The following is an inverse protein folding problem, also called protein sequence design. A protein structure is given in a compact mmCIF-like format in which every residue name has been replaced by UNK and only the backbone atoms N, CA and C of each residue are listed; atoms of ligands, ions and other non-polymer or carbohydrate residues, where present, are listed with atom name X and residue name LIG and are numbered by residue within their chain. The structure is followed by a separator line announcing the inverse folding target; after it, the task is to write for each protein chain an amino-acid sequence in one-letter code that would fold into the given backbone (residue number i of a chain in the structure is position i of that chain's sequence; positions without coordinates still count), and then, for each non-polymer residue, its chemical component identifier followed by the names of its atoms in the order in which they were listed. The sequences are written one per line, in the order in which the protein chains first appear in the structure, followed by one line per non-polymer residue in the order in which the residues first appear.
data_IF_312307436017
#
_entry.id   IF_312307436017
#
_cell.length_a   1.000
_cell.length_b   1.000
_cell.length_c   1.000
_cell.angle_alpha   90.00
_cell.angle_beta   90.00
_cell.angle_gamma   90.00
#
_symmetry.space_group_name_H-M   'P 1'
#
loop_
_entity.id
_entity.type
_entity.pdbx_description
1 polymer ?
#
# COMPACT_ATOMS: atom_id res chain seq x y z
N UNK A 1 -61.84 3.02 -34.69
CA UNK A 1 -60.45 1.89 -34.60
C UNK A 1 -59.79 3.28 -34.53
N UNK A 2 -58.78 3.41 -33.08
CA UNK A 2 -57.57 4.08 -32.95
C UNK A 2 -58.29 5.69 -32.02
N UNK A 3 -58.28 5.66 -30.76
CA UNK A 3 -58.78 6.73 -30.24
C UNK A 3 -57.62 7.98 -29.78
N UNK A 4 -57.80 8.97 -29.69
CA UNK A 4 -56.96 10.18 -29.59
C UNK A 4 -56.82 10.70 -28.38
N UNK A 5 -56.22 10.31 -27.41
CA UNK A 5 -56.10 10.54 -25.84
C UNK A 5 -55.34 11.86 -25.42
N UNK A 6 -56.30 13.03 -25.28
CA UNK A 6 -55.51 13.77 -24.67
C UNK A 6 -55.55 13.87 -23.10
N UNK A 7 -54.11 14.03 -22.97
CA UNK A 7 -54.25 13.45 -20.73
C UNK A 7 -53.61 15.06 -20.69
N UNK A 8 -54.62 15.49 -20.08
CA UNK A 8 -54.53 16.56 -19.15
C UNK A 8 -52.95 16.49 -18.24
N UNK A 9 -52.60 18.20 -18.02
CA UNK A 9 -51.83 18.34 -16.66
C UNK A 9 -51.93 17.60 -15.30
N UNK A 10 -50.42 16.91 -14.46
CA UNK A 10 -50.62 17.31 -13.32
C UNK A 10 -48.86 18.02 -13.47
N UNK A 11 -48.95 18.97 -12.12
CA UNK A 11 -47.76 19.90 -12.48
C UNK A 11 -46.91 19.19 -11.24
N UNK A 12 -45.34 18.69 -11.65
CA UNK A 12 -44.23 18.79 -10.76
C UNK A 12 -43.51 19.81 -11.14
N UNK A 13 -43.49 20.50 -10.01
CA UNK A 13 -42.23 21.73 -9.54
C UNK A 13 -41.32 21.03 -9.15
N UNK A 14 -40.16 21.21 -9.99
CA UNK A 14 -38.55 20.73 -9.64
C UNK A 14 -37.84 22.05 -9.66
N UNK A 15 -37.33 23.10 -8.93
CA UNK A 15 -36.55 24.08 -9.26
C UNK A 15 -34.96 23.68 -9.19
N UNK A 16 -35.00 24.52 -10.06
CA UNK A 16 -33.75 25.42 -10.39
C UNK A 16 -32.23 24.54 -10.32
N UNK A 17 -31.49 25.17 -11.60
CA UNK A 17 -30.05 25.53 -11.95
C UNK A 17 -29.18 24.02 -12.37
N UNK A 18 -29.31 23.83 -13.55
CA UNK A 18 -28.32 23.57 -14.42
C UNK A 18 -28.08 24.73 -15.17
N UNK A 19 -26.42 25.36 -14.91
CA UNK A 19 -25.63 26.69 -15.78
C UNK A 19 -25.27 25.72 -16.55
N UNK A 20 -25.93 26.26 -17.96
CA UNK A 20 -24.96 25.87 -19.54
C UNK A 20 -24.49 26.98 -20.00
N UNK A 21 -23.03 27.32 -19.66
CA UNK A 21 -22.18 27.81 -20.27
C UNK A 21 -22.43 28.54 -21.83
N UNK A 22 -23.07 29.26 -22.53
CA UNK A 22 -22.97 29.59 -23.91
C UNK A 22 -22.30 30.25 -24.53
N UNK A 23 -21.18 29.75 -25.00
CA UNK A 23 -19.77 30.67 -25.74
C UNK A 23 -20.32 31.25 -27.31
N UNK A 24 -20.96 32.90 -26.74
CA UNK A 24 -20.73 33.62 -27.86
C UNK A 24 -19.63 33.81 -28.51
N UNK A 25 -19.32 33.13 -30.11
CA UNK A 25 -18.53 33.71 -31.37
C UNK A 25 -19.10 35.40 -31.40
N UNK A 26 -17.62 35.87 -31.21
CA UNK A 26 -17.47 37.13 -31.77
C UNK A 26 -16.69 37.26 -33.05
N UNK A 27 -17.38 37.48 -34.39
CA UNK A 27 -16.95 37.64 -35.81
C UNK A 27 -16.39 39.03 -35.82
N UNK A 28 -14.69 39.06 -35.96
CA UNK A 28 -13.92 40.04 -36.21
C UNK A 28 -13.08 40.13 -37.27
N UNK A 29 -13.51 41.02 -38.84
CA UNK A 29 -12.23 40.15 -39.41
C UNK A 29 -11.51 41.81 -39.12
N UNK A 30 -10.04 41.34 -39.83
CA UNK A 30 -9.13 42.12 -39.60
C UNK A 30 -8.35 41.39 -40.90
N UNK A 31 -7.98 42.30 -42.36
CA UNK A 31 -7.35 41.63 -42.72
C UNK A 31 -5.60 42.44 -42.56
N UNK A 32 -4.49 41.55 -42.61
CA UNK A 32 -3.26 41.73 -42.70
C UNK A 32 -3.05 41.33 -44.19
N UNK A 33 -1.99 41.78 -44.97
CA UNK A 33 -1.49 41.38 -46.07
C UNK A 33 -0.09 40.80 -45.79
N UNK A 34 0.19 40.17 -47.09
CA UNK A 34 1.48 39.29 -47.15
C UNK A 34 3.29 39.89 -46.23
N UNK A 35 4.05 38.96 -46.26
CA UNK A 35 4.89 38.52 -47.25
C UNK A 35 6.05 37.71 -46.22
N UNK A 36 6.36 36.81 -47.10
CA UNK A 36 7.15 35.57 -47.28
C UNK A 36 8.32 35.54 -46.16
N UNK A 37 8.17 34.49 -45.95
CA UNK A 37 9.52 33.33 -46.11
C UNK A 37 9.46 31.99 -45.44
N UNK A 38 9.60 30.78 -46.74
CA UNK A 38 9.74 29.54 -46.70
C UNK A 38 10.62 29.11 -45.76
N UNK A 39 10.65 28.54 -45.06
CA UNK A 39 11.77 27.02 -44.54
C UNK A 39 10.77 25.83 -43.62
N UNK A 40 11.12 24.65 -44.61
CA UNK A 40 10.26 23.73 -44.46
C UNK A 40 11.62 23.21 -42.89
N UNK A 41 11.22 22.80 -41.67
CA UNK A 41 11.90 21.64 -41.33
C UNK A 41 11.06 20.60 -40.48
N UNK A 42 11.69 19.49 -40.51
CA UNK A 42 11.61 18.56 -40.55
C UNK A 42 10.78 17.39 -39.50
N UNK A 43 9.79 16.62 -39.55
CA UNK A 43 9.64 15.84 -38.19
C UNK A 43 10.54 15.01 -37.81
N UNK A 44 10.15 14.64 -36.09
CA UNK A 44 10.87 14.40 -34.92
C UNK A 44 9.49 13.53 -34.03
N UNK A 45 9.96 11.99 -33.84
CA UNK A 45 8.30 11.39 -33.28
C UNK A 45 9.24 11.56 -31.42
N UNK A 46 8.24 10.86 -30.88
CA UNK A 46 8.36 10.20 -29.78
C UNK A 46 9.06 10.34 -28.50
N UNK A 47 8.81 10.62 -27.64
CA UNK A 47 9.24 9.77 -25.75
C UNK A 47 7.82 9.55 -25.27
N UNK A 48 7.57 8.28 -25.21
CA UNK A 48 6.52 8.05 -24.33
C UNK A 48 7.61 8.21 -22.55
N UNK A 49 6.96 8.82 -21.74
CA UNK A 49 7.72 9.04 -20.28
C UNK A 49 7.76 7.88 -19.79
N UNK A 50 8.18 7.14 -19.89
CA UNK A 50 8.43 6.05 -18.99
C UNK A 50 8.78 6.17 -17.58
N UNK A 51 8.48 6.61 -16.67
CA UNK A 51 8.68 6.90 -15.28
C UNK A 51 9.76 5.75 -14.17
N UNK A 52 10.38 5.74 -14.68
CA UNK A 52 11.42 4.60 -13.98
C UNK A 52 11.01 4.70 -12.68
N UNK A 53 10.73 3.42 -11.70
CA UNK A 53 11.44 3.36 -10.25
C UNK A 53 12.77 2.46 -10.66
N UNK A 54 13.18 3.39 -10.33
CA UNK A 54 15.28 3.31 -9.96
C UNK A 54 15.05 2.09 -8.93
N UNK A 55 15.45 0.91 -9.50
CA UNK A 55 16.16 -0.43 -8.64
C UNK A 55 16.83 0.89 -6.86
N UNK A 56 16.18 0.42 -5.86
CA UNK A 56 16.74 0.51 -4.69
C UNK A 56 18.06 -0.33 -4.80
N UNK A 57 19.54 0.57 -4.84
CA UNK A 57 20.84 0.43 -4.59
C UNK A 57 21.19 0.17 -3.33
N UNK A 58 22.30 -1.11 -3.11
CA UNK A 58 22.72 -1.38 -1.68
C UNK A 58 23.06 -0.74 -1.00
N UNK A 59 23.93 0.90 -2.15
CA UNK A 59 24.75 1.94 -1.38
C UNK A 59 23.72 2.62 -0.93
N UNK A 60 22.18 3.04 -1.07
CA UNK A 60 21.01 3.51 -0.50
C UNK A 60 20.70 3.28 0.98
N UNK A 61 20.63 1.69 1.04
CA UNK A 61 20.32 1.27 2.24
C UNK A 61 21.20 1.27 3.52
N UNK A 62 22.37 1.41 3.04
CA UNK A 62 24.04 1.30 3.67
C UNK A 62 23.81 2.97 4.51
N UNK A 63 23.19 3.40 3.83
CA UNK A 63 23.43 5.17 4.14
C UNK A 63 21.89 5.53 4.89
N UNK A 64 20.92 4.70 4.41
CA UNK A 64 19.07 4.59 5.26
C UNK A 64 19.57 4.24 6.47
N UNK A 65 20.54 2.68 7.35
CA UNK A 65 21.06 2.84 8.19
C UNK A 65 21.36 3.57 9.29
N UNK A 66 22.21 4.86 8.60
CA UNK A 66 22.84 5.68 9.54
C UNK A 66 22.03 6.56 9.53
N UNK A 67 20.83 6.98 8.87
CA UNK A 67 19.54 7.99 9.04
C UNK A 67 18.57 7.44 9.55
N UNK A 68 18.49 6.00 9.91
CA UNK A 68 17.90 5.04 11.11
C UNK A 68 18.15 5.17 12.24
N UNK A 69 19.09 5.86 12.70
CA UNK A 69 19.86 6.20 13.67
C UNK A 69 19.34 7.33 14.70
N UNK A 70 18.37 8.27 13.83
CA UNK A 70 17.52 9.27 14.01
C UNK A 70 16.37 8.32 14.62
N UNK A 71 15.98 7.66 14.15
CA UNK A 71 14.54 6.72 14.60
C UNK A 71 14.84 5.46 15.86
N UNK A 72 15.97 5.73 16.47
CA UNK A 72 16.42 4.18 17.74
C UNK A 72 16.08 5.02 18.68
N UNK A 73 15.55 5.77 19.11
CA UNK A 73 15.22 6.71 19.86
C UNK A 73 13.87 6.46 20.24
N UNK A 74 12.75 6.06 19.36
CA UNK A 74 11.75 5.40 19.85
C UNK A 74 11.33 4.02 19.43
N UNK A 75 12.03 4.06 17.84
CA UNK A 75 11.30 2.30 17.16
C UNK A 75 13.33 1.39 17.59
N UNK A 76 12.33 0.03 17.33
CA UNK A 76 13.31 -1.13 16.98
C UNK A 76 13.35 -1.55 15.62
N UNK A 77 14.32 -2.13 15.03
CA UNK A 77 14.00 -2.96 13.71
C UNK A 77 15.23 -4.48 13.96
N UNK A 78 14.48 -5.68 13.38
CA UNK A 78 15.44 -6.55 13.60
C UNK A 78 14.64 -7.33 14.27
N UNK A 79 15.67 -8.52 14.57
CA UNK A 79 15.51 -10.01 15.54
C UNK A 79 15.34 -9.15 16.70
N UNK A 80 14.41 -9.66 17.58
CA UNK A 80 13.97 -9.61 18.63
C UNK A 80 13.35 -8.19 19.28
N UNK A 81 13.16 -7.25 18.19
CA UNK A 81 12.58 -5.90 18.31
C UNK A 81 11.46 -5.51 19.01
N UNK A 82 11.21 -4.99 19.89
CA UNK A 82 10.03 -4.43 20.40
C UNK A 82 9.41 -3.07 20.20
N UNK A 83 7.98 -3.37 20.87
CA UNK A 83 7.46 -1.47 20.79
C UNK A 83 7.67 -1.02 21.95
N UNK A 84 8.10 0.28 21.92
CA UNK A 84 8.95 1.08 22.64
C UNK A 84 7.82 2.40 22.45
N UNK A 85 8.25 3.58 23.10
CA UNK A 85 7.75 4.54 22.39
C UNK A 85 7.28 4.81 21.21
N UNK A 86 8.06 4.08 20.14
CA UNK A 86 6.92 4.22 18.71
C UNK A 86 7.08 2.43 18.45
N UNK A 87 6.15 1.68 17.66
CA UNK A 87 5.73 0.59 17.22
C UNK A 87 7.17 0.25 17.06
N UNK A 88 7.47 -1.39 17.08
CA UNK A 88 8.75 -2.14 16.26
C UNK A 88 8.48 -1.87 14.56
N UNK A 89 9.34 -1.69 13.61
CA UNK A 89 9.43 -0.99 12.74
C UNK A 89 10.10 -2.08 11.61
N UNK A 90 10.57 -3.80 12.00
CA UNK A 90 10.38 -4.57 11.10
C UNK A 90 8.86 -5.34 10.30
N UNK A 91 8.84 -4.95 9.12
CA UNK A 91 7.55 -5.50 8.18
C UNK A 91 6.75 -4.16 8.34
N UNK A 92 7.57 -3.39 8.62
CA UNK A 92 6.88 -2.13 7.95
C UNK A 92 6.15 -1.74 6.69
N UNK A 93 7.02 -1.79 5.99
CA UNK A 93 6.66 -1.77 4.60
C UNK A 93 5.86 -2.80 3.98
N UNK A 94 4.70 -2.47 3.51
CA UNK A 94 3.53 -2.93 3.14
C UNK A 94 2.34 -3.69 4.13
N UNK A 95 2.98 -3.35 5.41
CA UNK A 95 2.08 -3.30 6.41
C UNK A 95 0.60 -1.87 6.89
N UNK A 96 -0.43 -2.70 6.65
CA UNK A 96 -1.40 -1.68 7.57
C UNK A 96 -0.87 -0.69 8.73
N UNK A 97 -1.37 0.71 8.85
CA UNK A 97 -1.24 1.35 9.90
C UNK A 97 -2.11 1.25 10.81
N UNK A 98 -1.11 1.13 12.46
CA UNK A 98 -1.55 0.59 13.46
C UNK A 98 -2.08 -0.70 13.35
N UNK A 99 -1.72 -1.41 13.14
CA UNK A 99 -2.00 -3.05 13.37
C UNK A 99 -1.08 -3.83 14.06
N UNK A 100 -0.23 -3.48 14.86
CA UNK A 100 0.82 -3.92 15.96
C UNK A 100 -0.44 -4.14 17.38
N UNK A 101 -0.59 -5.09 17.70
CA UNK A 101 -1.19 -5.56 18.84
C UNK A 101 -0.75 -4.79 20.31
N UNK A 102 -1.00 -4.30 21.11
CA UNK A 102 -0.94 -3.87 22.18
C UNK A 102 0.01 -2.39 22.41
N UNK A 103 0.14 -1.62 21.01
CA UNK A 103 0.97 -0.54 21.04
C UNK A 103 -0.45 0.27 21.11
N UNK A 104 -0.27 1.21 22.02
CA UNK A 104 -0.84 2.18 22.00
C UNK A 104 -0.96 3.19 20.66
N UNK A 105 -1.58 3.49 20.29
CA UNK A 105 -1.47 4.67 18.88
C UNK A 105 -1.99 5.49 18.99
N UNK A 106 -2.08 6.77 18.49
CA UNK A 106 -2.96 8.20 18.39
C UNK A 106 -4.47 7.48 17.77
N UNK A 107 -5.29 7.86 18.29
CA UNK A 107 -7.08 8.48 17.50
C UNK A 107 -6.73 7.96 15.98
N UNK A 108 -6.18 9.04 15.80
CA UNK A 108 -6.43 9.25 14.07
C UNK A 108 -5.19 8.43 13.40
N UNK A 109 -4.25 7.72 13.62
CA UNK A 109 -3.52 6.92 13.36
C UNK A 109 -3.89 5.17 12.98
N UNK A 110 -5.31 5.39 13.85
CA UNK A 110 -5.98 4.09 14.24
C UNK A 110 -7.33 4.30 13.41
N UNK A 111 -7.62 4.77 13.03
CA UNK A 111 -8.71 5.56 12.38
C UNK A 111 -8.17 5.20 10.29
N UNK A 112 -6.96 6.01 10.16
CA UNK A 112 -6.05 6.03 9.40
C UNK A 112 -5.99 4.58 8.71
N UNK A 113 -5.21 3.68 9.45
CA UNK A 113 -5.28 2.42 9.25
C UNK A 113 -6.72 1.37 9.46
N UNK A 114 -7.89 1.89 9.69
CA UNK A 114 -9.22 1.14 9.48
C UNK A 114 -9.74 1.54 8.14
N UNK A 115 -9.27 3.02 7.90
CA UNK A 115 -9.54 3.76 6.27
C UNK A 115 -8.54 3.17 5.31
N UNK A 116 -7.98 2.26 5.48
CA UNK A 116 -6.95 1.41 4.74
C UNK A 116 -5.93 1.82 3.89
N UNK A 117 -5.63 2.63 5.49
CA UNK A 117 -3.82 3.52 5.30
C UNK A 117 -2.60 1.73 5.34
N UNK A 118 -2.13 1.81 4.27
CA UNK A 118 -1.20 0.53 3.95
C UNK A 118 0.20 1.36 3.81
N UNK A 119 1.46 1.16 4.73
CA UNK A 119 2.54 1.65 4.03
C UNK A 119 3.72 1.40 3.20
N UNK A 120 3.50 1.58 1.89
CA UNK A 120 4.29 1.68 1.23
C UNK A 120 5.60 2.99 1.47
N UNK A 121 6.30 3.21 0.14
CA UNK A 121 7.35 3.87 -0.31
C UNK A 121 6.69 5.18 -0.08
N UNK A 122 5.29 5.75 -0.80
CA UNK A 122 4.66 6.51 -0.70
C UNK A 122 4.52 7.79 0.37
N UNK A 123 3.33 6.21 1.11
CA UNK A 123 2.93 7.03 2.50
C UNK A 123 4.21 6.96 3.28
N UNK A 124 5.06 6.30 3.22
CA UNK A 124 6.51 6.53 4.26
C UNK A 124 7.22 8.03 3.97
N UNK A 125 6.99 8.16 3.06
CA UNK A 125 7.62 9.68 2.64
C UNK A 125 6.74 10.62 2.96
N UNK A 126 5.70 10.78 2.67
CA UNK A 126 4.51 11.72 3.08
C UNK A 126 4.21 11.43 4.74
N UNK A 127 4.69 10.53 5.04
CA UNK A 127 4.28 10.57 6.35
C UNK A 127 5.44 11.24 7.52
N UNK A 128 6.71 10.86 6.77
CA UNK A 128 8.20 11.33 7.52
C UNK A 128 8.40 12.80 7.72
N UNK A 129 7.74 13.10 6.35
CA UNK A 129 7.67 14.90 5.98
C UNK A 129 7.03 15.52 7.11
N UNK A 130 5.65 15.47 7.19
CA UNK A 130 4.89 16.09 8.65
C UNK A 130 3.91 14.55 8.87
N UNK A 131 3.45 14.06 10.00
CA UNK A 131 3.05 13.11 10.44
C UNK A 131 1.44 13.28 10.44
N UNK A 132 1.69 14.67 11.72
CA UNK A 132 0.26 15.33 11.58
C UNK A 132 -0.42 15.82 10.63
N UNK A 133 0.21 16.56 9.58
CA UNK A 133 -0.48 16.74 8.27
C UNK A 133 -0.95 15.81 7.33
N UNK A 134 0.35 14.82 7.45
CA UNK A 134 -0.52 13.81 6.47
C UNK A 134 -1.59 13.00 6.87
N UNK A 135 -1.96 13.03 8.56
CA UNK A 135 -2.91 12.17 9.02
C UNK A 135 -4.51 13.23 8.56
N UNK A 136 -3.84 14.99 8.70
CA UNK A 136 -5.36 15.49 8.08
C UNK A 136 -5.86 15.70 7.04
N UNK A 137 -4.64 15.37 5.85
CA UNK A 137 -5.32 15.30 4.62
C UNK A 137 -5.52 14.43 4.06
N UNK A 138 -5.33 13.00 5.15
CA UNK A 138 -5.95 11.49 4.63
C UNK A 138 -7.44 11.64 5.55
N UNK A 139 -7.52 11.85 6.07
CA UNK A 139 -8.70 11.83 7.14
C UNK A 139 -9.69 12.78 6.42
N UNK A 140 -9.32 14.10 5.81
CA UNK A 140 -10.03 15.21 5.91
C UNK A 140 -10.44 15.64 7.54
N UNK A 141 -9.54 15.51 8.56
CA UNK A 141 -9.96 16.24 9.78
C UNK A 141 -8.64 17.19 10.19
N UNK A 142 -9.29 18.24 10.32
CA UNK A 142 -8.35 19.64 10.42
C UNK A 142 -7.80 19.24 12.09
N UNK A 143 -8.06 18.52 13.09
CA UNK A 143 -8.07 18.09 14.37
C UNK A 143 -7.21 17.07 13.96
N UNK A 144 -6.87 16.21 13.14
CA UNK A 144 -5.67 14.88 13.13
C UNK A 144 -4.65 14.95 13.89
N UNK A 145 -4.37 14.11 14.18
CA UNK A 145 -2.50 14.57 15.27
C UNK A 145 -1.68 13.00 15.11
N UNK A 146 -1.00 12.98 15.08
CA UNK A 146 0.08 11.56 15.06
C UNK A 146 0.63 12.26 16.32
N UNK A 147 1.24 11.29 17.49
CA UNK A 147 1.68 10.66 18.61
C UNK A 147 3.25 11.04 17.92
N UNK A 148 3.57 10.69 16.91
CA UNK A 148 4.96 10.93 16.40
C UNK A 148 5.21 12.58 16.05
N UNK A 149 6.22 12.98 16.66
CA UNK A 149 6.38 14.77 16.40
C UNK A 149 7.22 14.63 15.52
N UNK A 150 8.55 13.66 15.03
CA UNK A 150 9.45 13.70 14.42
C UNK A 150 9.07 14.04 13.12
N UNK A 151 9.68 14.47 12.67
CA UNK A 151 10.44 14.92 10.92
C UNK A 151 11.19 14.73 10.25
N UNK A 152 11.57 14.18 9.16
CA UNK A 152 12.57 13.98 8.14
C UNK A 152 12.49 14.85 6.85
N UNK A 153 12.76 15.78 7.00
CA UNK A 153 13.05 17.20 5.79
C UNK A 153 13.49 16.94 5.08
N UNK A 154 14.93 15.80 4.53
CA UNK A 154 15.64 16.01 3.84
C UNK A 154 15.11 14.62 2.61
N UNK A 155 14.47 14.91 1.84
CA UNK A 155 14.21 14.08 0.56
C UNK A 155 15.11 12.83 0.50
N UNK A 156 16.65 13.00 0.48
CA UNK A 156 16.69 11.70 0.03
C UNK A 156 17.66 10.94 1.63
N UNK A 157 17.65 11.55 2.95
CA UNK A 157 17.12 10.74 3.92
C UNK A 157 16.30 9.65 3.85
N UNK A 158 15.01 10.41 3.64
CA UNK A 158 13.69 10.02 4.16
C UNK A 158 13.64 8.73 2.46
N UNK A 159 14.03 8.39 1.24
CA UNK A 159 14.63 7.75 0.51
C UNK A 159 15.43 6.24 0.99
N UNK A 160 16.55 6.63 1.57
CA UNK A 160 17.25 6.01 2.45
C UNK A 160 17.25 5.46 3.40
N UNK A 161 16.18 5.53 4.14
CA UNK A 161 16.15 5.35 5.46
C UNK A 161 14.78 4.20 5.14
N UNK A 162 13.72 4.54 3.57
CA UNK A 162 12.72 3.74 3.65
C UNK A 162 13.18 2.65 2.75
N UNK A 163 14.47 2.95 2.00
CA UNK A 163 14.83 1.89 1.59
C UNK A 163 15.81 0.35 2.93
N UNK A 164 15.97 1.44 3.47
CA UNK A 164 16.39 0.35 4.66
C UNK A 164 15.28 -0.40 5.34
N UNK A 165 14.11 0.42 5.61
CA UNK A 165 13.00 -0.62 6.20
C UNK A 165 12.60 -1.74 5.83
N UNK A 166 12.64 -1.43 4.14
CA UNK A 166 12.29 -2.28 3.22
C UNK A 166 12.98 -3.33 2.94
N UNK A 167 14.55 -3.27 3.61
CA UNK A 167 15.55 -4.58 3.72
C UNK A 167 14.85 -5.61 5.19
N UNK A 168 14.26 -4.86 5.87
CA UNK A 168 13.21 -5.40 7.42
C UNK A 168 11.87 -5.88 6.64
N UNK A 169 11.57 -5.39 5.30
CA UNK A 169 10.13 -6.03 5.29
C UNK A 169 10.10 -6.72 3.47
N UNK A 170 9.87 -7.86 4.47
CA UNK A 170 9.48 -8.88 2.66
C UNK A 170 8.35 -8.91 2.60
N UNK A 171 7.08 -8.07 3.36
CA UNK A 171 5.93 -8.27 2.74
C UNK A 171 5.20 -7.94 1.61
N UNK A 172 4.89 -8.39 0.48
CA UNK A 172 4.09 -7.89 -0.57
C UNK A 172 4.97 -7.05 -1.83
N UNK A 173 6.65 -7.06 -2.18
CA UNK A 173 6.52 -6.24 -3.01
C UNK A 173 7.32 -7.64 -4.03
N UNK A 174 7.56 -9.08 -3.91
CA UNK A 174 7.57 -10.23 -5.01
C UNK A 174 7.25 -11.66 -4.69
N UNK A 175 5.32 -11.73 -4.96
CA UNK A 175 5.08 -12.73 -5.18
C UNK A 175 5.37 -13.01 -6.86
N UNK A 176 6.05 -14.45 -6.26
CA UNK A 176 6.15 -15.14 -8.08
C UNK A 176 4.67 -14.90 -8.95
N UNK A 177 4.62 -14.88 -10.23
CA UNK A 177 3.72 -15.22 -10.72
C UNK A 177 3.10 -16.47 -10.98
N UNK A 178 3.53 -17.24 -10.87
CA UNK A 178 3.51 -18.45 -10.61
C UNK A 178 3.57 -19.10 -9.38
N UNK A 179 3.19 -18.51 -8.08
CA UNK A 179 3.18 -18.57 -6.86
C UNK A 179 2.42 -17.87 -5.99
N UNK A 180 2.81 -18.08 -4.95
CA UNK A 180 1.75 -17.39 -3.76
C UNK A 180 2.80 -17.24 -2.92
N UNK A 181 2.38 -16.68 -1.56
CA UNK A 181 2.95 -16.17 -0.32
C UNK A 181 2.18 -15.93 0.88
N UNK A 182 2.93 -16.20 1.56
CA UNK A 182 2.60 -15.92 3.35
C UNK A 182 3.23 -14.86 3.80
N UNK A 183 3.49 -14.07 5.02
CA UNK A 183 4.20 -13.10 5.56
C UNK A 183 3.23 -13.81 7.13
N UNK A 184 4.10 -13.19 7.79
CA UNK A 184 4.22 -13.16 9.22
C UNK A 184 3.75 -12.11 9.65
N UNK A 185 2.28 -11.14 9.95
CA UNK A 185 2.39 -10.09 10.08
C UNK A 185 1.54 -9.95 11.99
N UNK A 186 2.25 -10.65 12.30
CA UNK A 186 0.94 -11.25 13.53
C UNK A 186 1.94 -10.57 14.90
N UNK A 187 1.96 -10.45 16.19
CA UNK A 187 3.08 -10.19 17.59
C UNK A 187 4.08 -11.09 17.57
N UNK A 188 3.70 -12.37 16.87
CA UNK A 188 4.88 -13.57 17.36
C UNK A 188 5.51 -14.15 16.20
N UNK A 189 6.21 -15.10 16.15
CA UNK A 189 6.97 -15.76 15.62
C UNK A 189 6.28 -16.85 15.97
N UNK A 190 6.00 -18.07 14.16
CA UNK A 190 5.05 -18.76 14.07
C UNK A 190 5.75 -19.47 12.83
N UNK A 191 5.12 -20.84 13.03
CA UNK A 191 5.94 -21.94 11.98
C UNK A 191 4.72 -21.68 11.13
N UNK A 192 5.28 -21.75 9.64
CA UNK A 192 4.33 -21.37 8.37
C UNK A 192 4.18 -23.14 7.78
N UNK A 193 3.40 -23.37 7.35
CA UNK A 193 3.88 -24.61 5.91
C UNK A 193 2.81 -24.19 4.88
N UNK A 194 3.86 -24.36 3.62
CA UNK A 194 2.97 -23.58 2.45
C UNK A 194 2.45 -25.25 1.81
N UNK A 195 2.13 -25.54 1.06
CA UNK A 195 1.49 -26.88 0.38
C UNK A 195 1.07 -26.32 -1.12
N UNK A 196 1.66 -26.83 -2.18
CA UNK A 196 1.25 -26.19 -3.69
C UNK A 196 0.49 -27.48 -4.13
N UNK A 197 -0.76 -27.88 -4.99
CA UNK A 197 -2.04 -28.67 -5.24
C UNK A 197 -0.82 -30.26 -5.92
N UNK A 198 0.14 -29.50 -6.32
CA UNK A 198 0.94 -30.75 -6.88
C UNK A 198 1.74 -31.38 -5.95
N UNK A 199 1.94 -31.10 -4.31
CA UNK A 199 2.59 -31.90 -3.29
C UNK A 199 3.48 -31.63 -3.21
N UNK A 200 3.87 -30.10 -3.52
CA UNK A 200 5.22 -29.40 -2.97
C UNK A 200 5.34 -28.86 -1.12
N UNK A 201 5.66 -29.18 -0.70
CA UNK A 201 5.52 -28.82 0.50
C UNK A 201 7.01 -27.68 1.23
N UNK A 202 6.65 -26.65 1.82
CA UNK A 202 7.55 -25.85 2.69
C UNK A 202 7.75 -25.46 3.67
N UNK A 203 8.30 -25.73 4.67
CA UNK A 203 8.11 -25.66 6.29
C UNK A 203 8.99 -24.38 6.53
N UNK A 204 8.63 -23.18 7.18
CA UNK A 204 9.73 -22.24 8.12
C UNK A 204 8.66 -21.56 9.17
N UNK A 205 9.78 -21.85 10.24
CA UNK A 205 9.96 -20.74 11.26
C UNK A 205 10.08 -19.16 10.59
N UNK A 206 8.49 -18.39 10.59
CA UNK A 206 8.48 -16.88 10.05
C UNK A 206 8.41 -15.91 11.89
N UNK A 207 9.58 -15.52 11.91
CA UNK A 207 9.37 -13.95 12.39
C UNK A 207 8.82 -13.11 12.13
N UNK A 208 8.26 -12.24 12.52
CA UNK A 208 7.22 -10.86 12.78
C UNK A 208 7.69 -10.25 11.40
N UNK A 209 7.24 -10.00 10.38
CA UNK A 209 7.60 -9.49 8.89
C UNK A 209 8.12 -10.23 8.03
N UNK A 210 8.57 -11.69 8.12
CA UNK A 210 9.17 -12.59 7.29
C UNK A 210 7.92 -13.74 6.45
N UNK A 211 8.50 -13.76 5.32
CA UNK A 211 7.32 -14.40 4.08
C UNK A 211 8.16 -16.04 3.63
N UNK A 212 7.26 -16.47 3.94
CA UNK A 212 7.60 -18.29 2.84
C UNK A 212 6.59 -17.86 1.56
N UNK A 213 7.19 -18.65 0.48
CA UNK A 213 6.55 -18.12 -0.70
C UNK A 213 6.90 -19.68 -1.38
N UNK A 214 5.71 -20.34 -2.39
CA UNK A 214 5.94 -21.13 -2.58
C UNK A 214 5.39 -21.03 -4.23
N UNK A 215 6.14 -21.76 -5.28
CA UNK A 215 5.94 -21.69 -6.71
C UNK A 215 5.22 -23.30 -7.29
N UNK A 216 4.23 -22.78 -7.86
CA UNK A 216 3.13 -23.96 -8.56
C UNK A 216 3.06 -23.22 -9.75
N UNK A 217 3.75 -24.17 -10.75
CA UNK A 217 3.53 -24.65 -12.20
C UNK A 217 2.42 -25.38 -12.63
N UNK A 218 1.24 -24.57 -12.82
CA UNK A 218 -0.41 -24.68 -13.23
C UNK A 218 -1.55 -25.27 -12.33
N UNK A 219 -1.12 -24.63 -11.18
CA UNK A 219 -2.30 -24.79 -9.93
C UNK A 219 -2.18 -23.16 -10.18
N UNK A 220 -4.27 -22.82 -9.93
CA UNK A 220 -4.97 -21.83 -9.51
C UNK A 220 -4.69 -21.61 -7.87
N UNK A 221 -4.53 -22.06 -6.99
CA UNK A 221 -3.93 -22.39 -5.55
C UNK A 221 -3.40 -22.95 -4.70
N UNK A 222 -3.04 -22.78 -3.78
CA UNK A 222 -2.22 -23.66 -2.64
C UNK A 222 -3.04 -23.62 -1.11
N UNK A 223 -2.35 -23.89 -0.46
CA UNK A 223 -2.39 -23.98 1.41
C UNK A 223 -1.35 -23.35 1.66
N UNK A 224 -2.39 -22.57 2.73
CA UNK A 224 -1.18 -21.94 3.71
C UNK A 224 -1.56 -22.50 5.18
N UNK A 225 -0.60 -23.31 5.82
CA UNK A 225 -0.83 -23.63 7.23
C UNK A 225 0.01 -22.79 8.29
N UNK A 226 -0.33 -22.60 9.32
CA UNK A 226 0.19 -21.89 10.54
C UNK A 226 -0.44 -22.59 11.73
N UNK A 227 1.31 -22.73 12.47
CA UNK A 227 0.97 -23.61 13.56
C UNK A 227 1.70 -22.08 15.04
N UNK A 228 1.64 -22.15 16.35
CA UNK A 228 2.08 -21.64 17.71
C UNK A 228 3.67 -22.39 17.50
N UNK A 229 3.85 -23.47 17.27
CA UNK A 229 5.23 -23.48 17.25
C UNK A 229 5.57 -25.45 16.53
N UNK A 230 6.81 -25.77 15.98
CA UNK A 230 7.16 -27.04 15.66
C UNK A 230 6.14 -28.54 16.05
N UNK A 231 5.88 -28.27 17.61
CA UNK A 231 5.42 -29.60 18.21
C UNK A 231 3.88 -29.26 18.32
N UNK A 232 3.30 -28.22 17.88
CA UNK A 232 1.85 -28.08 18.08
C UNK A 232 0.84 -28.31 17.25
N UNK A 233 -0.03 -29.51 17.68
CA UNK A 233 -0.52 -30.32 17.05
C UNK A 233 -2.18 -29.63 16.30
N UNK A 234 -2.25 -28.49 16.42
CA UNK A 234 -3.55 -27.82 16.17
C UNK A 234 -2.86 -26.30 15.51
N UNK A 235 -3.60 -25.96 14.35
CA UNK A 235 -3.44 -24.76 14.07
C UNK A 235 -4.47 -24.04 13.41
N UNK A 236 -4.04 -23.27 12.41
CA UNK A 236 -4.67 -22.74 10.94
C UNK A 236 -4.99 -22.88 9.59
N UNK A 237 -5.27 -23.33 8.55
CA UNK A 237 -5.60 -23.51 7.49
C UNK A 237 -5.99 -22.32 6.46
N UNK A 238 -5.52 -21.49 4.98
CA UNK A 238 -5.95 -21.32 4.28
C UNK A 238 -5.69 -21.45 3.23
N UNK A 239 -6.82 -21.24 2.06
CA UNK A 239 -6.57 -21.90 0.38
C UNK A 239 -6.06 -19.75 -0.12
N UNK A 240 -4.64 -19.69 -0.48
CA UNK A 240 -3.91 -18.77 -1.27
C UNK A 240 -4.64 -18.67 -2.47
N UNK A 241 -4.81 -17.78 -3.52
CA UNK A 241 -4.46 -17.92 -5.19
C UNK A 241 -3.42 -17.90 -5.24
N UNK A 242 -2.48 -18.37 -6.33
CA UNK A 242 -1.62 -17.70 -7.09
C UNK A 242 -1.48 -16.68 -7.97
N UNK A 243 -0.30 -15.74 -7.41
CA UNK A 243 -0.21 -14.52 -7.80
C UNK A 243 -0.86 -13.48 -6.69
N UNK A 244 -0.87 -14.29 -5.88
CA UNK A 244 -1.16 -13.53 -4.12
C UNK A 244 -0.10 -13.87 -2.98
N UNK A 245 -0.53 -12.63 -2.35
CA UNK A 245 -0.08 -12.89 -0.88
C UNK A 245 -1.26 -12.52 0.37
N UNK A 246 -0.96 -13.22 1.44
CA UNK A 246 -1.42 -13.66 2.38
C UNK A 246 -1.14 -13.13 3.86
N UNK A 247 -1.63 -12.58 4.79
CA UNK A 247 -1.13 -11.81 5.85
C UNK A 247 -1.32 -12.49 7.12
N UNK A 248 -1.18 -13.50 8.07
CA UNK A 248 -1.33 -13.55 9.17
C UNK A 248 -0.95 -12.33 10.57
N UNK A 249 -2.56 -11.73 10.48
CA UNK A 249 -2.56 -10.84 11.58
C UNK A 249 -2.30 -11.22 12.49
N UNK A 250 -3.67 -11.98 13.44
CA UNK A 250 -3.40 -12.80 14.37
C UNK A 250 -3.84 -14.09 14.54
N UNK A 251 -3.15 -14.79 15.32
CA UNK A 251 -2.61 -16.47 15.65
C UNK A 251 -3.45 -16.06 16.93
N UNK A 252 -4.81 -16.61 16.77
CA UNK A 252 -5.60 -16.74 18.02
C UNK A 252 -5.66 -18.26 18.48
N UNK A 253 -6.15 -19.45 17.91
CA UNK A 253 -6.15 -20.93 18.25
C UNK A 253 -7.43 -21.65 17.14
N UNK A 254 -7.32 -22.89 17.00
CA UNK A 254 -7.30 -23.85 16.28
C UNK A 254 -8.48 -23.12 14.95
N UNK A 255 -7.99 -23.29 13.71
CA UNK A 255 -9.08 -22.17 12.98
C UNK A 255 -9.55 -21.20 13.18
N UNK A 256 -8.61 -20.16 13.57
CA UNK A 256 -9.33 -18.99 14.27
C UNK A 256 -8.60 -17.63 14.31
N UNK A 257 -7.36 -18.21 12.82
CA UNK A 257 -6.51 -17.01 12.35
C UNK A 257 -7.39 -15.80 11.80
N UNK A 258 -6.65 -14.32 11.98
CA UNK A 258 -7.03 -13.55 11.67
C UNK A 258 -6.64 -12.97 10.30
N UNK A 259 -6.72 -13.02 8.89
CA UNK A 259 -5.96 -13.00 7.37
C UNK A 259 -6.32 -11.73 6.54
N UNK A 260 -4.98 -11.28 6.26
CA UNK A 260 -5.19 -9.60 5.39
C UNK A 260 -4.51 -10.17 4.18
N UNK A 261 -5.30 -10.06 3.32
CA UNK A 261 -5.35 -10.18 2.02
C UNK A 261 -4.42 -9.32 0.85
N UNK A 262 -3.79 -9.28 0.07
CA UNK A 262 -3.02 -8.62 -1.24
C UNK A 262 -2.88 -9.60 -2.39
N UNK A 263 -3.40 -8.79 -3.29
CA UNK A 263 -3.32 -9.19 -4.90
C UNK A 263 -2.14 -8.09 -5.31
N UNK A 264 -1.07 -9.07 -5.93
CA UNK A 264 -0.16 -8.26 -6.94
C UNK A 264 -0.41 -7.50 -8.20
#
# INVERSE_FOLDING_TARGET
MRVNCHAHSRDINVTSREWTVRVRGREGGGKFGGCSFVKSFLASALIVGLSGLAPVSAQTADEGEKVFGKCKACHQIGEGAKSRTGPLLTGVVGRPAASIEGFKYSKSLRAAGEAGLVWDAETLDAWLTDPSKFLKTRLDDKKAKAKMSFRLKDPADRAAVIAYLGTFSTAAMDVPADGFCVVNNSDSMHVFITETREGARSLQELNVGEQLCSSSTGAEDGIVSVFESADALEGCSRIIPVGSAEELIEYAEFDRCAWGSHQS
#
